data_IF_147616381743
#
_entry.id   IF_147616381743
#
_cell.length_a   1.000
_cell.length_b   1.000
_cell.length_c   1.000
_cell.angle_alpha   90.00
_cell.angle_beta   90.00
_cell.angle_gamma   90.00
#
_symmetry.space_group_name_H-M   'P 1'
#
loop_
_entity.id
_entity.type
_entity.pdbx_description
1 polymer ?
#
# COMPACT_ATOMS: atom_id res chain seq x y z
N UNK A 1 -4.10 -2.08 23.30
CA UNK A 1 -3.50 -1.93 22.27
C UNK A 1 -2.53 -0.70 21.79
N UNK A 2 -1.24 -0.23 21.10
CA UNK A 2 -0.79 0.83 21.34
C UNK A 2 -1.07 1.59 19.78
N UNK A 3 -1.29 2.44 19.35
CA UNK A 3 -1.95 3.59 18.27
C UNK A 3 -0.68 2.83 16.70
N UNK A 4 0.65 2.63 17.26
CA UNK A 4 0.87 1.85 15.93
C UNK A 4 0.78 1.05 15.75
N UNK A 5 0.29 -0.22 16.12
CA UNK A 5 0.13 -1.88 16.56
C UNK A 5 -1.67 -1.73 15.53
N UNK A 6 -2.41 -0.66 15.82
CA UNK A 6 -3.25 -0.32 15.33
C UNK A 6 -2.99 -0.18 13.67
N UNK A 7 -2.44 0.88 13.76
CA UNK A 7 -2.21 1.45 12.08
C UNK A 7 -1.59 0.01 11.50
N UNK A 8 -0.67 -1.00 11.78
CA UNK A 8 -0.26 -2.17 11.12
C UNK A 8 -0.91 -3.15 10.91
N UNK A 9 -2.09 -3.03 11.78
CA UNK A 9 -3.43 -4.19 11.83
C UNK A 9 -3.81 -3.45 10.32
N UNK A 10 -4.36 -2.18 11.10
CA UNK A 10 -5.41 -1.67 9.24
C UNK A 10 -4.81 -2.12 8.35
N UNK A 11 -3.26 -1.65 7.87
CA UNK A 11 -2.49 -1.91 6.65
C UNK A 11 -2.39 -3.22 6.55
N UNK A 12 -2.40 -4.65 7.25
CA UNK A 12 -2.28 -5.58 6.99
C UNK A 12 -3.92 -6.23 6.05
N UNK A 13 -4.63 -5.79 6.52
CA UNK A 13 -6.04 -5.81 6.73
C UNK A 13 -6.42 -4.98 4.69
N UNK A 14 -5.56 -4.16 5.11
CA UNK A 14 -5.82 -3.44 3.39
C UNK A 14 -4.93 -4.20 2.17
N UNK A 15 -3.44 -4.24 2.65
CA UNK A 15 -2.93 -5.15 1.59
C UNK A 15 -3.76 -6.58 1.28
N UNK A 16 -4.35 -7.59 2.43
CA UNK A 16 -5.29 -8.58 1.67
C UNK A 16 -6.58 -8.44 1.50
N UNK A 17 -7.09 -7.29 1.58
CA UNK A 17 -8.06 -6.82 0.68
C UNK A 17 -7.73 -6.23 -1.08
N UNK A 18 -6.62 -5.49 -0.86
CA UNK A 18 -5.88 -5.54 -2.62
C UNK A 18 -5.51 -6.41 -3.16
N UNK A 19 -4.83 -7.50 -1.84
CA UNK A 19 -4.34 -8.93 -2.86
C UNK A 19 -5.76 -9.54 -3.30
N UNK A 20 -6.96 -9.76 -2.45
CA UNK A 20 -8.41 -10.06 -2.84
C UNK A 20 -9.03 -10.04 -4.35
N UNK A 21 -8.82 -8.44 -4.03
CA UNK A 21 -9.24 -7.41 -5.71
C UNK A 21 -8.19 -7.88 -6.45
N UNK A 22 -6.98 -7.92 -6.54
CA UNK A 22 -5.74 -8.18 -7.92
C UNK A 22 -6.35 -9.60 -8.41
N UNK A 23 -6.13 -10.56 -7.45
CA UNK A 23 -6.81 -11.98 -7.69
C UNK A 23 -7.73 -12.37 -8.63
N UNK A 24 -9.16 -11.46 -7.65
CA UNK A 24 -10.69 -11.74 -8.51
C UNK A 24 -10.16 -10.47 -9.83
N UNK A 25 -9.76 -9.58 -9.68
CA UNK A 25 -9.94 -8.98 -11.38
C UNK A 25 -8.94 -10.12 -12.30
N UNK A 26 -7.62 -10.43 -11.67
CA UNK A 26 -7.45 -11.24 -12.62
C UNK A 26 -8.58 -12.61 -13.37
N UNK A 27 -9.15 -13.51 -12.23
CA UNK A 27 -9.65 -14.04 -12.61
C UNK A 27 -11.16 -13.51 -13.49
N UNK A 28 -11.77 -12.76 -13.45
CA UNK A 28 -12.41 -12.24 -14.00
C UNK A 28 -12.18 -11.89 -15.09
N UNK A 29 -11.20 -11.10 -15.73
CA UNK A 29 -9.97 -11.15 -16.71
C UNK A 29 -10.12 -12.46 -17.38
N UNK A 30 -9.70 -13.69 -16.45
CA UNK A 30 -9.45 -15.04 -17.21
C UNK A 30 -10.81 -15.46 -18.18
N UNK A 31 -11.85 -15.58 -17.19
CA UNK A 31 -13.55 -16.31 -17.55
C UNK A 31 -13.65 -15.06 -18.58
N UNK A 32 -13.65 -13.90 -18.86
CA UNK A 32 -14.39 -13.19 -20.14
C UNK A 32 -13.41 -13.14 -21.35
N UNK A 33 -12.06 -13.84 -21.25
CA UNK A 33 -10.95 -14.07 -21.91
C UNK A 33 -11.94 -15.32 -22.39
N UNK A 34 -11.61 -16.69 -21.55
CA UNK A 34 -12.07 -17.76 -21.91
C UNK A 34 -14.12 -18.21 -22.68
N UNK A 35 -14.59 -17.09 -22.13
CA UNK A 35 -16.15 -17.39 -22.68
C UNK A 35 -15.97 -16.63 -24.00
N UNK A 36 -15.01 -15.54 -23.93
CA UNK A 36 -14.82 -15.07 -25.29
C UNK A 36 -14.33 -15.65 -26.31
N UNK A 37 -13.43 -17.03 -26.27
CA UNK A 37 -12.59 -17.56 -26.71
C UNK A 37 -13.60 -18.68 -27.41
N UNK A 38 -14.42 -19.88 -26.58
CA UNK A 38 -15.70 -20.52 -26.68
C UNK A 38 -16.33 -19.60 -27.72
N UNK A 39 -17.03 -18.80 -27.53
CA UNK A 39 -18.31 -18.16 -28.07
C UNK A 39 -17.59 -17.59 -29.60
N UNK A 40 -16.65 -17.56 -29.61
CA UNK A 40 -15.65 -16.37 -30.82
C UNK A 40 -16.54 -16.65 -32.04
N UNK A 41 -17.13 -18.09 -32.58
CA UNK A 41 -17.38 -18.18 -33.55
C UNK A 41 -19.11 -17.79 -33.76
N UNK A 42 -19.98 -17.79 -32.36
CA UNK A 42 -21.28 -17.51 -32.57
C UNK A 42 -21.13 -15.64 -32.39
N UNK A 43 -20.22 -15.19 -31.78
CA UNK A 43 -20.09 -13.80 -31.76
C UNK A 43 -19.81 -12.56 -33.24
N UNK A 44 -18.92 -13.88 -33.71
CA UNK A 44 -18.88 -13.19 -35.10
C UNK A 44 -19.33 -13.73 -36.26
N UNK A 45 -19.89 -14.89 -36.13
CA UNK A 45 -20.99 -15.04 -37.69
C UNK A 45 -22.63 -13.96 -37.72
N UNK A 46 -22.79 -13.70 -36.37
CA UNK A 46 -23.61 -12.86 -36.93
C UNK A 46 -22.94 -11.17 -37.57
N UNK A 47 -21.88 -10.54 -37.64
CA UNK A 47 -20.93 -9.73 -37.44
C UNK A 47 -20.53 -9.67 -39.18
N UNK A 48 -20.80 -9.51 -40.17
CA UNK A 48 -20.23 -9.61 -41.33
C UNK A 48 -19.76 -8.40 -41.35
N UNK A 49 -19.34 -7.09 -40.89
CA UNK A 49 -18.42 -5.78 -41.11
C UNK A 49 -17.27 -5.28 -40.61
N UNK A 50 -16.39 -5.23 -41.39
CA UNK A 50 -15.43 -4.77 -41.76
C UNK A 50 -13.95 -4.42 -41.01
N UNK A 51 -14.46 -4.59 -39.06
CA UNK A 51 -13.06 -4.43 -38.52
C UNK A 51 -13.25 -5.85 -37.36
N UNK A 52 -12.83 -6.96 -37.47
CA UNK A 52 -12.96 -8.09 -36.78
C UNK A 52 -11.89 -8.14 -35.79
N UNK A 53 -11.03 -7.47 -35.71
CA UNK A 53 -9.58 -7.67 -34.59
C UNK A 53 -9.88 -6.38 -33.46
N UNK A 54 -10.57 -4.94 -33.79
CA UNK A 54 -10.59 -4.05 -32.88
C UNK A 54 -11.57 -3.85 -32.08
N UNK A 55 -12.91 -4.51 -32.39
CA UNK A 55 -13.99 -4.98 -31.82
C UNK A 55 -14.71 -5.68 -30.31
N UNK A 56 -14.35 -6.79 -30.36
CA UNK A 56 -14.53 -7.54 -29.53
C UNK A 56 -14.05 -6.78 -27.82
N UNK A 57 -12.79 -6.43 -27.99
CA UNK A 57 -12.33 -5.94 -26.59
C UNK A 57 -12.58 -4.56 -26.45
N UNK A 58 -13.26 -4.12 -27.31
CA UNK A 58 -13.97 -2.60 -26.62
C UNK A 58 -15.72 -2.65 -27.41
N UNK A 59 -16.04 -3.71 -26.68
CA UNK A 59 -17.47 -3.59 -26.52
C UNK A 59 -17.99 -2.46 -25.30
N UNK A 60 -18.82 -2.13 -25.27
CA UNK A 60 -18.95 -1.09 -24.09
C UNK A 60 -19.47 -2.29 -22.93
N UNK A 61 -19.57 -3.03 -22.86
CA UNK A 61 -19.69 -4.10 -21.46
C UNK A 61 -18.12 -4.46 -20.97
N UNK A 62 -17.13 -4.77 -21.63
CA UNK A 62 -16.11 -4.80 -21.52
C UNK A 62 -15.42 -3.60 -21.11
N UNK A 63 -15.56 -2.20 -21.94
CA UNK A 63 -14.90 -1.34 -21.13
C UNK A 63 -15.47 -0.79 -20.03
N UNK A 64 -16.81 -0.97 -19.64
CA UNK A 64 -17.46 -0.78 -18.30
C UNK A 64 -17.20 -1.26 -16.98
N UNK A 65 -16.74 -3.05 -17.31
CA UNK A 65 -16.22 -3.85 -16.74
C UNK A 65 -14.89 -3.81 -16.28
N UNK A 66 -13.85 -3.12 -16.99
CA UNK A 66 -12.32 -2.74 -17.25
C UNK A 66 -12.53 -1.85 -16.41
N UNK A 67 -12.96 -0.70 -16.73
CA UNK A 67 -12.84 0.76 -15.85
C UNK A 67 -13.25 0.09 -14.61
N UNK A 68 -14.33 -0.05 -14.40
CA UNK A 68 -15.23 -0.86 -12.43
C UNK A 68 -13.77 -1.48 -12.20
N UNK A 69 -12.81 -2.45 -12.36
CA UNK A 69 -11.84 -3.00 -11.57
C UNK A 69 -10.68 -2.03 -11.92
N UNK A 70 -10.59 -1.26 -12.57
CA UNK A 70 -9.72 -0.58 -12.46
C UNK A 70 -9.36 0.64 -10.96
N UNK A 71 -11.09 0.93 -11.44
CA UNK A 71 -11.22 1.85 -9.92
C UNK A 71 -11.43 0.73 -8.61
N UNK A 72 -11.41 -0.06 -8.23
CA UNK A 72 -11.53 -1.02 -7.32
C UNK A 72 -10.46 -1.17 -7.11
N UNK A 73 -9.06 -1.62 -7.98
CA UNK A 73 -8.00 -1.70 -7.76
C UNK A 73 -7.01 -0.27 -6.91
N UNK A 74 -7.39 0.96 -7.70
CA UNK A 74 -6.96 2.37 -7.44
C UNK A 74 -7.76 2.53 -5.93
N UNK A 75 -9.03 2.58 -5.46
CA UNK A 75 -9.10 2.61 -4.50
C UNK A 75 -9.20 1.61 -3.17
N UNK A 76 -8.30 -0.08 -3.88
CA UNK A 76 -7.66 -0.54 -2.98
C UNK A 76 -6.75 -0.20 -2.60
N UNK A 77 -5.66 0.40 -3.70
CA UNK A 77 -4.40 0.95 -3.47
C UNK A 77 -4.29 2.54 -2.66
N UNK A 78 -5.45 3.39 -3.08
CA UNK A 78 -5.39 4.42 -1.88
C UNK A 78 -5.67 3.77 -0.32
N UNK A 79 -6.78 3.44 -0.14
CA UNK A 79 -6.45 2.53 1.43
C UNK A 79 -4.89 2.41 1.66
N UNK A 80 -4.18 1.74 0.89
CA UNK A 80 -3.57 0.90 1.57
C UNK A 80 -2.11 1.93 1.61
N UNK A 81 -2.17 2.75 0.56
CA UNK A 81 -1.37 4.29 0.89
C UNK A 81 -1.51 4.67 1.63
N UNK A 82 -2.92 5.13 1.94
CA UNK A 82 -2.96 6.21 3.36
C UNK A 82 -2.34 5.06 5.09
N UNK A 83 -2.83 3.84 4.59
CA UNK A 83 -2.25 3.25 6.05
C UNK A 83 -0.99 3.19 5.98
N UNK A 84 -0.31 3.23 4.97
CA UNK A 84 1.03 3.27 5.04
C UNK A 84 1.84 4.53 5.85
N UNK A 85 0.99 6.04 5.15
CA UNK A 85 1.22 7.33 6.20
C UNK A 85 0.79 7.40 7.34
N UNK A 86 -0.03 6.78 7.57
CA UNK A 86 -0.06 6.63 8.88
C UNK A 86 0.69 5.97 9.88
N UNK A 87 1.16 4.98 9.13
CA UNK A 87 2.15 4.05 9.95
C UNK A 87 3.28 5.27 10.05
N UNK A 88 3.58 5.78 9.05
CA UNK A 88 5.10 6.54 8.86
C UNK A 88 5.05 7.98 9.97
N UNK A 89 4.02 8.59 9.90
CA UNK A 89 3.65 9.62 11.10
C UNK A 89 3.74 9.19 12.31
N UNK A 90 2.76 7.55 12.69
CA UNK A 90 3.13 7.39 13.98
C UNK A 90 4.36 6.98 14.17
N UNK A 91 5.20 6.17 13.38
CA UNK A 91 6.61 5.51 13.78
C UNK A 91 7.33 7.18 13.84
N UNK A 92 7.02 8.09 13.14
CA UNK A 92 7.94 9.32 13.42
C UNK A 92 7.72 9.87 14.94
N UNK A 93 6.09 10.39 15.11
CA UNK A 93 5.78 10.75 16.56
C UNK A 93 6.26 9.63 17.89
N UNK A 94 6.41 8.67 17.52
CA UNK A 94 7.13 7.99 18.75
C UNK A 94 8.56 8.03 18.83
N UNK A 95 9.50 8.00 17.83
CA UNK A 95 10.07 8.57 17.77
C UNK A 95 10.84 9.74 18.53
N UNK A 96 9.88 11.14 18.11
CA UNK A 96 9.84 11.86 19.04
C UNK A 96 9.25 12.39 20.20
N UNK A 97 9.15 11.34 20.98
CA UNK A 97 8.49 11.31 22.01
C UNK A 97 9.38 11.58 22.76
N UNK A 98 9.18 12.57 24.21
CA UNK A 98 10.34 12.25 25.25
C UNK A 98 10.31 11.17 26.30
N UNK A 99 9.17 10.27 26.28
CA UNK A 99 9.35 9.20 26.23
C UNK A 99 10.80 7.89 25.77
N UNK A 100 11.04 8.08 24.59
CA UNK A 100 11.38 7.74 23.84
C UNK A 100 13.45 8.27 23.92
N UNK A 101 13.75 9.18 25.15
CA UNK A 101 15.01 9.67 25.49
C UNK A 101 15.24 8.13 26.34
N UNK A 102 15.14 7.64 27.13
CA UNK A 102 15.35 6.13 27.49
C UNK A 102 15.78 5.14 27.01
N UNK A 103 15.14 5.09 25.73
CA UNK A 103 14.99 3.91 24.85
C UNK A 103 15.85 4.30 24.02
N UNK A 104 16.37 5.44 23.71
CA UNK A 104 17.46 5.82 22.38
C UNK A 104 18.58 4.85 22.29
N UNK A 105 19.04 4.19 23.04
CA UNK A 105 20.15 3.45 22.90
C UNK A 105 20.24 2.11 22.36
N UNK A 106 19.15 1.47 23.21
CA UNK A 106 18.25 0.18 23.01
C UNK A 106 17.70 -0.43 20.87
N UNK A 107 17.70 0.73 20.51
CA UNK A 107 17.01 1.13 19.71
C UNK A 107 17.68 1.63 18.28
N UNK A 108 18.83 2.17 18.90
CA UNK A 108 19.44 2.59 17.58
C UNK A 108 19.21 2.77 16.32
N UNK A 109 19.92 0.86 16.07
CA UNK A 109 19.29 0.61 14.76
C UNK A 109 18.19 0.55 14.08
N UNK A 110 16.79 0.37 14.98
CA UNK A 110 15.44 0.81 14.31
C UNK A 110 15.73 2.46 13.67
N UNK A 111 16.19 3.67 14.67
CA UNK A 111 15.94 4.82 14.34
C UNK A 111 16.87 4.83 12.81
N UNK A 112 17.96 4.30 12.82
CA UNK A 112 19.00 4.51 11.68
C UNK A 112 18.15 4.04 10.34
N UNK A 113 17.77 3.19 10.38
CA UNK A 113 16.71 1.96 9.49
C UNK A 113 15.62 2.97 9.28
N UNK A 114 14.76 3.58 9.80
CA UNK A 114 13.75 4.91 9.82
C UNK A 114 14.23 5.93 9.05
N UNK A 115 15.61 6.37 9.35
CA UNK A 115 16.52 7.73 8.98
C UNK A 115 16.31 6.93 7.22
N UNK A 116 17.25 6.25 7.29
CA UNK A 116 17.75 5.55 5.78
C UNK A 116 15.98 5.35 4.69
N UNK A 117 15.31 4.68 5.31
CA UNK A 117 14.09 4.47 4.70
C UNK A 117 13.06 6.37 4.18
N UNK A 118 13.43 7.14 5.72
CA UNK A 118 13.05 8.49 5.14
C UNK A 118 13.83 9.01 4.17
N UNK A 119 15.49 8.34 3.70
CA UNK A 119 15.71 9.63 2.77
C UNK A 119 17.03 10.40 3.33
N UNK A 120 16.89 10.63 4.91
CA UNK A 120 17.63 10.95 5.74
C UNK A 120 18.90 10.33 6.04
N UNK A 121 20.51 11.05 6.23
CA UNK A 121 21.44 10.69 7.01
C UNK A 121 21.03 10.33 8.23
N UNK A 122 22.12 9.39 8.45
CA UNK A 122 21.60 8.02 9.18
C UNK A 122 21.86 8.53 10.85
N UNK A 123 22.88 9.49 11.20
CA UNK A 123 23.59 10.74 11.79
C UNK A 123 22.32 12.16 12.15
N UNK A 124 21.65 11.95 11.09
CA UNK A 124 20.68 13.10 11.56
C UNK A 124 20.04 13.21 13.16
N UNK A 125 20.31 14.28 13.59
CA UNK A 125 20.00 14.36 15.41
C UNK A 125 18.54 14.72 15.08
N UNK A 126 17.69 14.37 16.89
CA UNK A 126 16.32 14.59 16.94
C UNK A 126 16.32 16.17 16.97
N UNK A 127 16.92 16.86 16.96
CA UNK A 127 16.70 18.10 16.54
C UNK A 127 16.68 18.62 15.39
N UNK A 128 17.06 18.07 14.96
CA UNK A 128 16.93 18.26 12.86
C UNK A 128 15.94 17.17 12.50
N UNK A 129 15.64 16.40 13.43
CA UNK A 129 14.80 14.95 12.41
C UNK A 129 12.77 15.99 12.74
N UNK A 130 13.16 16.61 13.77
CA UNK A 130 12.02 17.79 14.69
C UNK A 130 11.13 18.71 13.54
N UNK A 131 12.63 19.01 12.98
CA UNK A 131 12.35 20.70 11.81
C UNK A 131 12.07 20.10 10.68
N UNK A 132 11.92 18.49 9.94
CA UNK A 132 11.55 17.71 9.17
C UNK A 132 9.81 17.84 9.30
N UNK A 133 9.08 18.54 7.56
CA UNK A 133 7.73 18.71 7.65
C UNK A 133 7.48 17.45 7.52
N UNK A 134 5.92 17.05 8.33
CA UNK A 134 5.67 15.95 8.43
C UNK A 134 5.40 15.24 6.75
N UNK A 135 4.54 16.46 6.22
CA UNK A 135 4.99 15.89 4.89
C UNK A 135 5.89 15.02 3.67
N UNK A 136 6.83 15.27 4.57
CA UNK A 136 8.07 14.58 4.44
C UNK A 136 8.20 12.87 4.13
N UNK A 137 7.43 12.77 5.11
CA UNK A 137 7.08 11.28 6.23
C UNK A 137 6.18 10.56 5.19
N UNK A 138 5.06 11.36 4.78
CA UNK A 138 4.00 11.01 4.01
C UNK A 138 4.40 10.76 2.97
N UNK A 139 5.15 11.51 2.07
CA UNK A 139 6.28 11.30 0.46
C UNK A 139 6.69 10.03 0.43
N UNK A 140 7.76 9.97 1.79
CA UNK A 140 8.43 8.23 1.93
C UNK A 140 7.50 7.28 2.67
N UNK A 141 6.27 7.48 3.13
CA UNK A 141 5.16 6.28 3.48
C UNK A 141 5.49 5.05 3.25
N UNK A 142 5.85 4.68 1.93
CA UNK A 142 6.29 3.59 1.85
C UNK A 142 7.24 2.59 1.90
N UNK A 143 8.52 3.05 1.53
CA UNK A 143 10.05 2.81 1.84
C UNK A 143 9.72 2.65 3.53
N UNK A 144 9.11 3.43 4.48
CA UNK A 144 8.96 4.13 6.09
C UNK A 144 8.06 2.65 6.32
N UNK A 145 7.28 2.28 5.74
CA UNK A 145 6.07 1.22 6.52
C UNK A 145 6.95 -0.32 6.38
N UNK A 146 7.64 -0.58 4.93
CA UNK A 146 8.79 -1.39 5.12
C UNK A 146 9.37 -1.70 5.71
N UNK A 147 10.18 -0.72 6.23
CA UNK A 147 11.47 -0.91 6.96
C UNK A 147 10.64 -0.98 8.22
N UNK A 148 9.54 -0.25 8.94
CA UNK A 148 8.81 -0.81 10.15
C UNK A 148 8.10 -2.43 9.78
N UNK A 149 7.57 -2.92 8.98
CA UNK A 149 7.12 -3.95 8.78
C UNK A 149 8.34 -5.11 8.94
N UNK A 150 9.55 -4.80 8.94
CA UNK A 150 10.64 -5.80 8.50
C UNK A 150 11.32 -5.68 10.24
N UNK A 151 10.96 -5.37 11.09
CA UNK A 151 11.09 -4.94 12.33
C UNK A 151 9.96 -4.60 13.53
N UNK A 152 8.71 -4.99 12.64
CA UNK A 152 7.38 -4.86 13.64
C UNK A 152 7.25 -5.27 14.94
N UNK A 153 8.03 -6.42 15.69
CA UNK A 153 7.71 -6.86 17.02
C UNK A 153 8.77 -5.90 17.60
N UNK A 154 9.76 -5.09 17.29
CA UNK A 154 10.42 -4.17 18.16
C UNK A 154 9.76 -2.91 17.79
N UNK A 155 9.08 -2.35 17.21
CA UNK A 155 8.35 -1.00 17.11
C UNK A 155 7.22 -1.37 17.56
N UNK A 156 6.24 -2.41 18.02
CA UNK A 156 5.12 -2.47 18.67
C UNK A 156 5.67 -3.23 20.14
N UNK A 157 6.81 -3.41 20.82
CA UNK A 157 7.50 -3.31 21.90
C UNK A 157 7.73 -1.79 22.44
N UNK A 158 7.89 -1.68 21.71
CA UNK A 158 8.45 -0.01 21.85
C UNK A 158 7.35 0.80 22.25
N UNK A 159 6.24 0.92 21.26
CA UNK A 159 5.38 1.34 21.38
C UNK A 159 4.20 0.82 22.73
N UNK A 160 4.56 -0.16 23.06
CA UNK A 160 3.65 -0.55 23.94
C UNK A 160 4.10 -0.28 25.66
N UNK A 161 5.61 -0.10 25.32
CA UNK A 161 6.78 0.74 26.67
C UNK A 161 6.50 2.29 26.64
N UNK A 162 6.21 3.01 25.51
CA UNK A 162 5.86 4.48 25.51
C UNK A 162 4.60 4.80 25.62
N UNK A 163 3.61 4.00 25.29
CA UNK A 163 2.11 4.54 25.51
C UNK A 163 1.56 4.52 27.05
#
# INVERSE_FOLDING_TARGET
MSELEEAVYFREQSLKLLTWVVIGSVLLILTLSYSTYENFDQLYARKLSVYPTLSAIATLPNVLGLTCLILLIVGAGARVKRANEAIALKAYSLLMSEKFAAYKQDYQHMVSHFLHAAGLPTDYSFSRLAKVKTHHFVKMSWPISRSVALRRAQWISLSRAIA
#
